data_IF_238882872889
#
_entry.id   IF_238882872889
#
_cell.length_a   1.000
_cell.length_b   1.000
_cell.length_c   1.000
_cell.angle_alpha   90.00
_cell.angle_beta   90.00
_cell.angle_gamma   90.00
#
_symmetry.space_group_name_H-M   'P 1'
#
loop_
_entity.id
_entity.type
_entity.pdbx_description
1 polymer ?
#
# COMPACT_ATOMS: atom_id res chain seq x y z
N UNK A 1 -52.20 -6.14 -11.37
CA UNK A 1 -50.48 -5.53 -10.45
C UNK A 1 -50.00 -6.63 -11.28
N UNK A 2 -48.67 -6.80 -12.42
CA UNK A 2 -48.06 -7.57 -12.33
C UNK A 2 -47.51 -8.49 -11.68
N UNK A 3 -47.08 -9.75 -11.13
CA UNK A 3 -46.97 -10.39 -10.33
C UNK A 3 -44.87 -10.80 -10.78
N UNK A 4 -44.25 -10.29 -9.52
CA UNK A 4 -42.75 -9.96 -9.26
C UNK A 4 -42.33 -11.32 -8.86
N UNK A 5 -41.60 -11.85 -10.44
CA UNK A 5 -40.92 -12.91 -10.70
C UNK A 5 -39.36 -13.04 -9.68
N UNK A 6 -39.25 -13.54 -8.42
CA UNK A 6 -38.24 -13.02 -7.92
C UNK A 6 -36.99 -14.27 -8.38
N UNK A 7 -37.67 -15.08 -8.78
CA UNK A 7 -36.24 -16.34 -9.50
C UNK A 7 -34.69 -15.72 -10.50
N UNK A 8 -35.26 -14.65 -11.14
CA UNK A 8 -34.50 -13.77 -12.19
C UNK A 8 -33.74 -13.14 -10.98
N UNK A 9 -33.99 -12.06 -10.53
CA UNK A 9 -33.23 -11.95 -9.41
C UNK A 9 -32.54 -12.46 -8.58
N UNK A 10 -32.51 -13.45 -8.04
CA UNK A 10 -31.75 -14.45 -7.45
C UNK A 10 -30.71 -15.04 -7.92
N UNK A 11 -30.85 -15.01 -9.80
CA UNK A 11 -29.95 -16.25 -10.66
C UNK A 11 -28.86 -15.24 -10.90
N UNK A 12 -29.45 -13.72 -10.96
CA UNK A 12 -28.81 -12.50 -11.05
C UNK A 12 -27.68 -12.51 -9.84
N UNK A 13 -28.14 -12.02 -8.52
CA UNK A 13 -26.99 -12.23 -7.62
C UNK A 13 -26.54 -13.28 -7.63
N UNK A 14 -26.87 -14.51 -7.45
CA UNK A 14 -26.01 -15.53 -7.80
C UNK A 14 -24.96 -15.62 -8.69
N UNK A 15 -25.08 -15.14 -9.91
CA UNK A 15 -24.21 -15.09 -11.00
C UNK A 15 -23.45 -14.17 -10.69
N UNK A 16 -23.58 -12.55 -9.84
CA UNK A 16 -22.63 -11.56 -9.66
C UNK A 16 -21.86 -12.09 -8.13
N UNK A 17 -22.12 -12.89 -7.33
CA UNK A 17 -21.28 -13.65 -6.29
C UNK A 17 -20.53 -14.66 -6.89
N UNK A 18 -20.91 -15.36 -7.55
CA UNK A 18 -19.51 -16.47 -8.08
C UNK A 18 -19.10 -16.11 -9.12
N UNK A 19 -19.16 -14.59 -9.67
CA UNK A 19 -18.66 -14.71 -10.80
C UNK A 19 -17.01 -13.79 -9.78
N UNK A 20 -17.29 -13.30 -8.97
CA UNK A 20 -16.87 -12.36 -8.10
C UNK A 20 -15.61 -13.31 -6.75
N UNK A 21 -15.88 -14.25 -6.55
CA UNK A 21 -15.04 -15.66 -6.07
C UNK A 21 -14.37 -16.48 -6.93
N UNK A 22 -14.66 -15.94 -8.31
CA UNK A 22 -13.68 -16.95 -9.23
C UNK A 22 -12.33 -17.06 -9.11
N UNK A 23 -11.66 -18.47 -8.96
CA UNK A 23 -10.58 -18.81 -8.10
C UNK A 23 -10.44 -18.33 -6.69
N UNK A 24 -11.26 -18.20 -6.04
CA UNK A 24 -11.62 -18.83 -4.68
C UNK A 24 -11.12 -20.07 -4.19
N UNK A 25 -10.53 -20.41 -3.34
CA UNK A 25 -10.22 -22.02 -2.85
C UNK A 25 -11.30 -22.50 -2.14
N UNK A 26 -11.55 -23.16 -2.21
CA UNK A 26 -12.95 -24.77 -1.42
C UNK A 26 -14.19 -24.14 -1.42
N UNK A 27 -15.14 -24.39 -0.50
CA UNK A 27 -16.55 -23.84 -0.42
C UNK A 27 -17.31 -22.56 -0.61
N UNK A 28 -16.17 -21.51 -1.00
CA UNK A 28 -16.28 -20.27 -1.12
C UNK A 28 -16.29 -19.76 -1.91
N UNK A 29 -15.81 -20.29 -3.57
CA UNK A 29 -16.21 -20.46 -5.03
C UNK A 29 -17.47 -21.05 -5.04
N UNK A 30 -18.22 -22.15 -4.68
CA UNK A 30 -19.06 -22.74 -5.27
C UNK A 30 -20.06 -22.69 -4.10
N UNK A 31 -20.43 -22.07 -3.09
CA UNK A 31 -21.56 -22.21 -1.76
C UNK A 31 -21.83 -20.78 -1.46
N UNK A 32 -22.48 -20.01 -2.34
CA UNK A 32 -23.03 -18.76 -2.63
C UNK A 32 -23.07 -18.08 -1.06
N UNK A 33 -23.42 -18.91 -0.03
CA UNK A 33 -23.40 -18.23 1.53
C UNK A 33 -22.15 -17.94 2.00
N UNK A 34 -21.78 -18.85 1.86
CA UNK A 34 -19.72 -18.50 1.85
C UNK A 34 -19.21 -17.58 1.32
N UNK A 35 -19.17 -18.06 -0.27
CA UNK A 35 -19.19 -16.84 -1.14
C UNK A 35 -19.15 -15.48 -1.08
N UNK A 36 -20.27 -14.93 -0.71
CA UNK A 36 -20.91 -13.78 -0.27
C UNK A 36 -20.26 -13.22 0.77
N UNK A 37 -20.02 -14.20 2.06
CA UNK A 37 -19.26 -13.31 2.93
C UNK A 37 -17.57 -13.09 2.77
N UNK A 38 -17.54 -14.16 1.85
CA UNK A 38 -15.78 -13.83 1.41
C UNK A 38 -15.81 -12.65 0.48
N UNK A 39 -16.35 -12.70 -0.49
CA UNK A 39 -16.52 -10.95 -1.52
C UNK A 39 -16.46 -9.94 -0.35
N UNK A 40 -17.34 -9.90 0.98
CA UNK A 40 -17.50 -8.84 1.85
C UNK A 40 -16.68 -8.49 2.60
N UNK A 41 -15.82 -9.65 3.04
CA UNK A 41 -14.39 -9.61 3.92
C UNK A 41 -13.06 -8.96 3.02
N UNK A 42 -13.15 -9.42 1.90
CA UNK A 42 -12.17 -9.41 0.73
C UNK A 42 -12.36 -7.77 0.39
N UNK A 43 -13.28 -7.26 0.58
CA UNK A 43 -13.77 -5.73 -0.07
C UNK A 43 -13.19 -5.45 1.33
N UNK A 44 -13.75 -5.61 2.25
CA UNK A 44 -13.76 -4.56 3.75
C UNK A 44 -11.73 -4.85 4.41
N UNK A 45 -11.03 -5.88 3.68
CA UNK A 45 -9.23 -5.81 3.66
C UNK A 45 -8.75 -5.10 2.42
N UNK A 46 -9.40 -4.85 1.43
CA UNK A 46 -8.99 -3.87 0.48
C UNK A 46 -8.88 -2.58 0.49
N UNK A 47 -9.97 -2.26 1.32
CA UNK A 47 -10.61 -0.80 1.49
C UNK A 47 -8.97 -0.56 2.66
N UNK A 48 -9.10 -1.30 3.78
CA UNK A 48 -7.96 -1.08 5.10
C UNK A 48 -6.68 -1.03 4.38
N UNK A 49 -6.59 -1.79 3.84
CA UNK A 49 -5.11 -2.20 3.37
C UNK A 49 -3.94 -1.16 2.81
N UNK A 50 -5.26 -0.85 1.82
CA UNK A 50 -4.48 0.74 0.83
C UNK A 50 -4.35 1.82 1.85
N UNK A 51 -5.21 1.54 2.93
CA UNK A 51 -4.46 3.18 4.34
C UNK A 51 -3.12 2.47 4.31
N UNK A 52 -3.20 0.88 4.89
CA UNK A 52 -1.85 0.37 5.52
C UNK A 52 -0.56 0.58 4.84
N UNK A 53 -0.80 0.19 3.57
CA UNK A 53 0.01 0.43 2.17
C UNK A 53 1.16 1.39 2.49
N UNK A 54 0.15 2.56 2.63
CA UNK A 54 0.82 4.21 2.87
C UNK A 54 1.58 4.46 4.27
N UNK A 55 1.33 3.65 5.07
CA UNK A 55 2.05 3.73 6.72
C UNK A 55 3.46 2.73 5.84
N UNK A 56 3.71 1.30 5.51
CA UNK A 56 4.62 0.61 5.02
C UNK A 56 5.12 0.68 4.15
N UNK A 57 5.02 1.47 3.11
CA UNK A 57 5.89 2.44 2.34
C UNK A 57 6.92 3.43 2.83
N UNK A 58 5.82 4.10 4.01
CA UNK A 58 7.14 5.02 4.70
C UNK A 58 7.75 4.47 5.87
N UNK A 59 7.73 3.04 6.03
CA UNK A 59 8.63 3.09 7.18
C UNK A 59 9.51 1.94 6.55
N UNK A 60 9.85 1.64 5.26
CA UNK A 60 10.44 1.35 4.22
C UNK A 60 11.02 2.07 3.53
N UNK A 61 10.79 2.99 3.33
CA UNK A 61 11.49 4.60 2.51
C UNK A 61 12.49 5.10 3.91
N UNK A 62 11.64 5.68 5.20
CA UNK A 62 12.69 5.63 6.31
C UNK A 62 13.84 4.83 6.38
N UNK A 63 13.49 3.37 6.74
CA UNK A 63 14.79 2.55 6.88
C UNK A 63 16.18 2.54 5.55
N UNK A 64 15.49 2.92 4.68
CA UNK A 64 16.42 3.22 3.58
C UNK A 64 17.15 4.44 3.24
N UNK A 65 16.88 5.07 3.73
CA UNK A 65 17.58 6.42 4.21
C UNK A 65 17.97 6.41 5.49
N UNK A 66 17.67 6.00 6.52
CA UNK A 66 18.54 5.68 7.58
C UNK A 66 19.92 4.73 7.48
N UNK A 67 19.78 3.65 6.42
CA UNK A 67 21.04 2.97 6.57
C UNK A 67 21.94 3.56 5.84
N UNK A 68 21.53 4.31 4.45
CA UNK A 68 22.53 5.39 4.11
C UNK A 68 23.21 6.40 4.63
N UNK A 69 22.07 6.93 5.80
CA UNK A 69 23.16 8.22 6.02
C UNK A 69 23.35 7.61 7.16
N UNK A 70 23.54 6.35 7.62
CA UNK A 70 24.29 6.30 8.80
C UNK A 70 25.72 5.84 8.65
N UNK A 71 26.34 5.37 6.87
CA UNK A 71 27.23 4.88 6.45
C UNK A 71 27.81 6.47 6.62
N UNK A 72 27.67 7.48 6.47
CA UNK A 72 28.32 9.10 6.62
C UNK A 72 28.46 9.63 8.14
N UNK A 73 27.70 9.16 9.03
CA UNK A 73 27.69 9.10 10.04
C UNK A 73 26.50 9.72 10.87
N UNK A 74 25.76 9.91 10.50
CA UNK A 74 24.37 10.76 10.43
C UNK A 74 23.34 9.83 11.02
N UNK A 75 22.13 10.19 11.64
CA UNK A 75 20.84 9.85 12.24
C UNK A 75 19.61 10.27 11.14
N UNK A 76 19.08 9.22 11.37
CA UNK A 76 17.63 9.80 10.55
C UNK A 76 17.14 10.80 10.69
N UNK A 77 17.02 11.32 12.39
CA UNK A 77 16.28 12.39 12.58
C UNK A 77 17.20 13.73 12.87
N UNK A 78 18.46 13.25 12.63
CA UNK A 78 19.59 15.28 12.27
C UNK A 78 19.67 15.20 10.95
N UNK A 79 19.33 14.01 9.88
CA UNK A 79 19.12 14.21 8.43
C UNK A 79 18.03 15.11 8.20
N UNK A 80 17.19 14.49 8.83
CA UNK A 80 15.57 15.62 8.38
C UNK A 80 15.61 16.83 9.01
N UNK A 81 16.13 17.08 10.11
CA UNK A 81 16.06 18.09 10.85
C UNK A 81 17.42 19.16 9.94
N UNK A 82 18.55 18.64 9.27
CA UNK A 82 19.32 19.53 8.14
C UNK A 82 18.66 19.96 7.49
N UNK A 83 18.13 19.27 6.87
CA UNK A 83 17.07 18.97 4.76
C UNK A 83 15.73 20.52 5.64
N UNK A 84 15.60 20.46 6.80
CA UNK A 84 14.28 21.22 7.05
C UNK A 84 15.21 22.70 7.63
N UNK A 85 15.99 22.93 7.67
CA UNK A 85 16.92 23.36 8.28
C UNK A 85 17.33 24.44 7.16
N UNK A 86 17.99 23.70 5.65
CA UNK A 86 18.04 24.23 4.69
C UNK A 86 17.11 24.13 3.26
N UNK A 87 15.94 24.29 4.08
CA UNK A 87 14.52 24.44 3.35
C UNK A 87 14.60 23.52 1.99
N UNK A 88 15.57 22.37 2.14
CA UNK A 88 15.42 21.17 1.16
C UNK A 88 13.84 20.24 0.83
N UNK A 89 12.82 20.48 0.14
CA UNK A 89 11.82 19.86 0.07
C UNK A 89 12.04 18.53 -0.61
N UNK A 90 12.79 17.79 -0.45
CA UNK A 90 12.91 16.45 -1.10
C UNK A 90 11.54 15.43 -0.38
N UNK A 91 10.54 15.09 -1.02
CA UNK A 91 10.44 13.49 -0.61
C UNK A 91 10.29 12.47 0.18
N UNK A 92 10.50 11.82 0.96
CA UNK A 92 10.82 10.74 1.29
C UNK A 92 11.04 9.04 0.56
N UNK A 93 10.10 9.31 -0.99
CA UNK A 93 9.75 8.79 -1.76
C UNK A 93 11.29 8.31 -2.44
N UNK A 94 11.18 9.63 -2.94
CA UNK A 94 12.38 10.59 -3.88
C UNK A 94 14.09 9.99 -2.96
N UNK A 95 14.24 10.76 -2.08
CA UNK A 95 15.14 10.23 -1.14
C UNK A 95 15.77 8.87 -1.19
N UNK A 96 15.09 7.96 -1.04
CA UNK A 96 14.85 6.60 -0.91
C UNK A 96 15.28 5.96 -1.65
N UNK A 97 14.57 6.48 -3.00
CA UNK A 97 15.28 6.30 -4.57
C UNK A 97 16.54 6.48 -4.56
N UNK A 98 16.78 7.88 -4.44
CA UNK A 98 18.23 8.05 -4.52
C UNK A 98 19.24 7.35 -4.18
N UNK A 99 18.91 7.01 -2.60
CA UNK A 99 19.69 6.58 -1.72
C UNK A 99 20.18 4.91 -2.31
N UNK A 100 19.23 4.41 -2.95
CA UNK A 100 19.03 3.07 -3.70
C UNK A 100 19.93 3.34 -4.71
N UNK A 101 19.63 3.97 -5.66
CA UNK A 101 19.55 3.54 -7.08
C UNK A 101 21.16 5.11 -7.61
N UNK A 102 21.18 5.67 -7.25
CA UNK A 102 22.28 6.74 -6.94
C UNK A 102 22.69 7.24 -5.56
N UNK A 103 23.45 6.01 -4.89
CA UNK A 103 24.29 6.64 -3.80
C UNK A 103 25.50 7.80 -3.88
N UNK A 104 26.26 8.12 -5.15
CA UNK A 104 26.66 9.14 -5.49
C UNK A 104 26.36 10.71 -4.86
N UNK A 105 25.09 10.49 -5.88
CA UNK A 105 23.95 11.97 -5.99
C UNK A 105 23.63 12.27 -4.34
N UNK A 106 23.32 10.80 -3.96
CA UNK A 106 22.83 10.72 -1.99
C UNK A 106 23.98 11.60 -1.25
N UNK A 107 25.30 11.22 -1.41
CA UNK A 107 26.75 11.70 -0.93
C UNK A 107 26.30 13.27 -1.28
N UNK A 108 26.39 13.82 -1.94
CA UNK A 108 26.37 15.04 -2.48
C UNK A 108 25.07 15.64 -1.77
N UNK A 109 23.88 15.06 -1.71
CA UNK A 109 22.72 15.75 -1.03
C UNK A 109 23.54 16.15 0.49
N UNK A 110 23.78 14.84 0.76
CA UNK A 110 24.26 14.93 2.27
C UNK A 110 25.32 15.86 2.65
N UNK A 111 26.55 16.18 1.98
CA UNK A 111 27.32 17.28 2.21
C UNK A 111 26.54 18.39 1.99
N UNK A 112 25.87 18.67 1.25
CA UNK A 112 25.16 20.06 1.10
C UNK A 112 24.25 20.25 2.20
N UNK A 113 23.93 18.99 3.14
CA UNK A 113 23.15 19.46 4.28
C UNK A 113 24.01 19.91 5.46
N UNK A 114 25.16 18.98 5.62
CA UNK A 114 26.31 19.04 6.48
C UNK A 114 26.56 21.06 6.53
#
# INVERSE_FOLDING_TARGET
MPRVKRAVIHLKKRRTIRKANKGYKWGRKSTIRLGHTAMLKAGAYAFAHRRDKKGTFRKLWNTRINAAVREHGLSYSKFINLLAKKKIQLDRKVLADIALNYPQVFVKIIEAVK
#
